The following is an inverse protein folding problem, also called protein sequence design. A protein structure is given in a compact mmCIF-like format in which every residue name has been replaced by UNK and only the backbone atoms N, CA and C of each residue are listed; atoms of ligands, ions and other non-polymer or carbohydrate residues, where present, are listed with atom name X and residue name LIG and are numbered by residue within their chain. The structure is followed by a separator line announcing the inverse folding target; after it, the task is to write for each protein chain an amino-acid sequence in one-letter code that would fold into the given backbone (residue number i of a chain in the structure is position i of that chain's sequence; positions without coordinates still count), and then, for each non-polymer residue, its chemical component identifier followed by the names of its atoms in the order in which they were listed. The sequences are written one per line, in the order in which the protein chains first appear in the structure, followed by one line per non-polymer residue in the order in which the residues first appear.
data_IF_940922418859
#
_entry.id   IF_940922418859
#
_cell.length_a   1.000
_cell.length_b   1.000
_cell.length_c   1.000
_cell.angle_alpha   90.00
_cell.angle_beta   90.00
_cell.angle_gamma   90.00
#
_symmetry.space_group_name_H-M   'P 1'
#
loop_
_entity.id
_entity.type
_entity.pdbx_description
1 polymer ?
#
# COMPACT_ATOMS: atom_id res chain seq x y z
N UNK A 1 23.88 -4.37 5.54
CA UNK A 1 23.89 -3.35 4.79
C UNK A 1 22.96 -2.80 4.50
N UNK A 2 21.98 -1.83 5.18
CA UNK A 2 20.53 -1.40 4.91
C UNK A 2 20.46 -0.96 3.35
N UNK A 3 19.73 -1.56 2.21
CA UNK A 3 19.51 -1.29 0.92
C UNK A 3 18.56 -0.82 0.75
N UNK A 4 17.90 0.56 0.59
CA UNK A 4 17.21 1.47 0.00
C UNK A 4 17.56 1.37 -1.58
N UNK A 5 17.11 0.92 -2.07
CA UNK A 5 17.28 1.11 -3.76
C UNK A 5 16.07 2.36 -4.45
N UNK A 6 17.12 2.73 -5.30
CA UNK A 6 16.47 3.98 -5.69
C UNK A 6 15.84 3.19 -7.24
N UNK A 7 14.85 4.36 -7.84
CA UNK A 7 13.96 4.12 -8.79
C UNK A 7 14.53 3.33 -9.92
N UNK A 8 16.20 3.86 -10.06
CA UNK A 8 16.56 3.07 -11.47
C UNK A 8 17.69 2.03 -11.17
N UNK A 9 17.42 1.58 -9.81
CA UNK A 9 18.31 0.36 -9.43
C UNK A 9 17.70 -1.34 -9.76
N UNK A 10 18.80 -1.69 -10.05
CA UNK A 10 18.12 -3.26 -10.36
C UNK A 10 17.54 -3.94 -9.26
N UNK A 11 16.96 -4.72 -9.11
CA UNK A 11 16.34 -5.53 -8.00
C UNK A 11 17.31 -6.50 -7.96
N UNK A 12 17.72 -7.11 -6.60
CA UNK A 12 18.62 -8.22 -5.94
C UNK A 12 18.22 -9.41 -6.64
N UNK A 13 16.87 -9.47 -7.10
CA UNK A 13 15.87 -11.13 -7.41
C UNK A 13 14.85 -10.31 -7.91
N UNK A 14 14.00 -11.62 -8.63
CA UNK A 14 12.50 -11.48 -9.12
C UNK A 14 11.70 -11.51 -7.44
N UNK A 15 10.83 -10.28 -7.49
CA UNK A 15 10.48 -10.57 -6.09
C UNK A 15 9.25 -11.41 -5.91
N UNK A 16 8.92 -12.30 -5.28
CA UNK A 16 7.84 -13.21 -4.49
C UNK A 16 7.21 -12.28 -3.91
N UNK A 17 7.23 -12.15 -3.02
CA UNK A 17 6.37 -11.19 -1.86
C UNK A 17 6.45 -9.94 -1.55
N UNK A 18 5.81 -9.26 -2.33
CA UNK A 18 5.91 -7.68 -2.25
C UNK A 18 4.66 -7.34 -1.60
N UNK A 19 5.58 -5.95 -0.56
CA UNK A 19 4.39 -4.79 0.04
C UNK A 19 4.60 -3.69 -0.50
N UNK A 20 3.08 -3.09 -0.64
CA UNK A 20 3.32 -1.49 -1.07
C UNK A 20 2.70 -0.62 0.43
N UNK A 21 4.08 0.20 0.22
CA UNK A 21 3.70 1.08 1.43
C UNK A 21 3.04 2.75 1.30
N UNK A 22 3.14 3.08 1.80
CA UNK A 22 2.61 5.03 1.58
C UNK A 22 1.35 5.15 2.12
N UNK A 23 1.06 6.72 1.70
CA UNK A 23 -0.18 7.06 3.20
C UNK A 23 -1.48 7.07 2.30
N UNK A 24 -2.56 6.83 3.02
CA UNK A 24 -3.94 6.83 2.28
C UNK A 24 -3.86 7.55 0.95
N UNK A 25 -4.74 6.98 -0.26
CA UNK A 25 -4.53 7.90 -1.10
C UNK A 25 -3.32 8.08 -2.44
N UNK A 26 -2.52 7.59 -2.04
CA UNK A 26 -1.42 8.06 -2.58
C UNK A 26 -1.03 6.89 -3.39
N UNK A 27 -1.79 5.87 -3.99
CA UNK A 27 -1.68 4.99 -5.19
C UNK A 27 -1.56 3.53 -4.48
N UNK A 28 -1.40 3.47 -3.68
CA UNK A 28 -0.80 1.67 -3.38
C UNK A 28 -1.79 0.46 -3.47
N UNK A 29 -3.24 0.49 -3.72
CA UNK A 29 -3.85 -0.84 -4.48
C UNK A 29 -4.24 -0.73 -6.39
N UNK A 30 -3.74 0.78 -6.50
CA UNK A 30 -3.47 1.21 -8.15
C UNK A 30 -1.79 0.15 -8.68
N UNK A 31 -0.98 0.97 -7.91
CA UNK A 31 0.25 0.11 -7.91
C UNK A 31 0.32 -1.10 -7.31
N UNK A 32 -0.03 -1.87 -6.49
CA UNK A 32 -0.14 -3.54 -6.23
C UNK A 32 -0.61 -3.95 -7.60
N UNK A 33 -1.73 -3.69 -7.77
CA UNK A 33 -2.45 -4.57 -9.23
C UNK A 33 -1.78 -4.19 -10.38
N UNK A 34 -0.71 -3.43 -10.91
CA UNK A 34 0.55 -3.10 -12.01
C UNK A 34 1.04 -3.80 -11.57
N UNK A 35 1.45 -3.93 -9.93
CA UNK A 35 2.86 -4.96 -9.82
C UNK A 35 2.38 -6.46 -10.23
N UNK A 36 1.63 -6.97 -9.44
CA UNK A 36 0.92 -8.02 -9.62
C UNK A 36 0.66 -8.84 -10.95
N UNK A 37 0.20 -8.00 -12.00
CA UNK A 37 0.24 -8.14 -13.12
C UNK A 37 2.03 -8.35 -13.82
N UNK A 38 2.50 -7.64 -13.61
CA UNK A 38 4.10 -7.76 -14.29
C UNK A 38 4.57 -8.69 -13.81
N UNK A 39 4.53 -9.23 -12.45
CA UNK A 39 5.36 -10.66 -12.15
C UNK A 39 4.61 -11.86 -12.52
N UNK A 40 3.16 -11.50 -12.50
CA UNK A 40 2.24 -12.44 -12.66
C UNK A 40 2.26 -13.48 -10.97
N UNK A 41 1.81 -12.40 -10.04
CA UNK A 41 1.57 -13.18 -8.51
C UNK A 41 0.00 -12.45 -8.34
N UNK A 42 -0.67 -12.91 -7.37
CA UNK A 42 -1.70 -12.23 -6.83
C UNK A 42 -1.56 -11.54 -6.15
N UNK A 43 -2.26 -10.62 -6.05
CA UNK A 43 -3.07 -9.32 -5.02
C UNK A 43 -3.83 -9.62 -4.59
N UNK A 44 -3.76 -9.24 -3.19
CA UNK A 44 -5.03 -9.36 -1.99
C UNK A 44 -4.93 -8.25 -1.51
N UNK A 45 -6.16 -7.15 -1.94
CA UNK A 45 -6.18 -5.87 -1.15
C UNK A 45 -6.44 -6.40 0.72
N UNK A 46 -5.58 -5.72 1.54
CA UNK A 46 -5.77 -5.64 2.91
C UNK A 46 -6.88 -5.05 3.46
N UNK A 47 -7.59 -4.71 2.81
CA UNK A 47 -8.36 -3.59 3.39
C UNK A 47 -9.79 -4.43 3.23
N UNK A 48 -9.62 -5.44 2.08
CA UNK A 48 -10.90 -6.52 1.96
C UNK A 48 -10.71 -7.59 3.25
N UNK A 49 -9.69 -7.73 3.54
CA UNK A 49 -9.44 -8.89 4.71
C UNK A 49 -9.98 -7.97 6.23
N UNK A 50 -9.70 -7.01 6.11
CA UNK A 50 -10.07 -6.38 7.66
C UNK A 50 -11.28 -5.17 7.54
N UNK A 51 -11.65 -4.96 7.02
CA UNK A 51 -13.68 -4.22 7.02
C UNK A 51 -14.42 -5.78 6.78
N UNK A 52 -15.22 -6.17 7.67
CA UNK A 52 -16.59 -6.52 7.40
C UNK A 52 -17.40 -5.76 7.08
N UNK A 53 -19.23 -6.05 7.14
CA UNK A 53 -19.88 -5.32 6.76
C UNK A 53 -19.86 -4.16 7.79
N UNK A 54 -20.46 -2.89 7.53
CA UNK A 54 -20.37 -1.57 8.38
C UNK A 54 -19.03 -1.06 8.34
N UNK A 55 -18.27 -1.17 7.99
CA UNK A 55 -16.73 -0.50 8.13
C UNK A 55 -15.84 -1.91 9.72
N UNK A 56 -16.67 -2.31 10.33
CA UNK A 56 -16.24 -3.29 11.13
C UNK A 56 -15.21 -3.94 11.00
N UNK A 57 -14.35 -3.91 11.96
CA UNK A 57 -12.70 -4.89 11.59
C UNK A 57 -13.14 -6.53 11.91
N UNK A 58 -13.16 -7.38 11.23
CA UNK A 58 -13.29 -8.51 11.11
C UNK A 58 -12.05 -9.14 12.18
N UNK A 59 -12.78 -10.29 13.03
CA UNK A 59 -12.15 -10.88 13.95
C UNK A 59 -11.11 -11.89 13.18
N UNK A 60 -11.26 -12.35 12.23
CA UNK A 60 -10.70 -13.48 11.49
C UNK A 60 -9.32 -12.76 10.59
N UNK A 61 -9.14 -11.29 10.82
CA UNK A 61 -8.07 -10.78 10.13
C UNK A 61 -7.04 -11.08 10.43
N UNK A 62 -6.29 -11.26 11.32
CA UNK A 62 -5.19 -11.40 11.37
C UNK A 62 -4.81 -13.05 11.37
N UNK A 63 -6.01 -13.94 10.92
CA UNK A 63 -6.07 -15.75 10.91
C UNK A 63 -5.36 -15.23 9.27
N UNK A 64 -6.35 -14.45 8.29
CA UNK A 64 -6.31 -14.18 7.09
C UNK A 64 -4.69 -13.71 6.47
N UNK A 65 -4.64 -12.93 7.60
CA UNK A 65 -3.04 -12.21 6.93
C UNK A 65 -1.95 -13.60 7.58
N UNK A 66 -1.90 -14.23 8.22
CA UNK A 66 -0.92 -15.47 8.36
C UNK A 66 -1.17 -16.36 7.13
N UNK A 67 -2.93 -17.12 6.61
CA UNK A 67 -3.08 -17.67 5.55
C UNK A 67 -2.03 -16.78 4.48
N UNK A 68 -1.82 -15.57 4.12
CA UNK A 68 -1.95 -14.68 2.51
C UNK A 68 -0.15 -15.07 3.26
N UNK A 69 0.62 -14.66 4.00
CA UNK A 69 2.42 -15.05 4.23
C UNK A 69 3.05 -16.33 4.19
N UNK A 70 1.91 -17.57 4.27
CA UNK A 70 2.20 -18.52 4.25
C UNK A 70 1.95 -18.98 3.02
N UNK A 71 1.73 -18.05 1.89
CA UNK A 71 1.55 -18.57 0.16
C UNK A 71 2.68 -17.71 -0.10
N UNK A 72 3.93 -18.44 -0.91
CA UNK A 72 5.30 -18.21 -1.61
C UNK A 72 4.86 -16.99 -2.49
N UNK A 73 3.91 -16.73 -2.84
CA UNK A 73 3.67 -15.44 -3.73
C UNK A 73 2.65 -14.49 -3.60
N UNK A 74 3.06 -13.68 -3.21
CA UNK A 74 1.89 -12.58 -2.78
C UNK A 74 2.16 -11.07 -3.03
N UNK A 75 1.16 -10.31 -3.62
CA UNK A 75 1.20 -8.61 -2.89
C UNK A 75 0.33 -7.87 -2.14
N UNK A 76 0.60 -7.45 -1.49
CA UNK A 76 -0.30 -6.99 -0.30
C UNK A 76 0.01 -5.28 0.27
N UNK A 77 -0.69 -4.43 0.51
CA UNK A 77 -0.97 -3.18 1.07
C UNK A 77 0.45 -3.86 2.47
N UNK A 78 1.49 -2.70 3.07
CA UNK A 78 1.68 -2.85 4.11
C UNK A 78 1.00 -1.58 5.13
N UNK A 79 -0.08 -1.81 5.20
CA UNK A 79 -1.32 -1.17 6.28
C UNK A 79 -1.52 -1.84 7.82
N UNK A 80 -2.68 -1.63 8.36
CA UNK A 80 -2.80 -2.26 9.83
C UNK A 80 -1.54 -2.54 10.97
N UNK A 81 -1.49 -2.05 12.17
CA UNK A 81 -0.43 -1.92 12.94
C UNK A 81 -0.44 -3.11 13.36
N UNK A 82 -1.60 -4.10 13.20
CA UNK A 82 -1.15 -5.47 14.21
C UNK A 82 -0.56 -6.59 12.68
N UNK A 83 -0.52 -6.14 11.36
CA UNK A 83 -0.35 -6.87 10.35
C UNK A 83 1.15 -6.51 9.82
N UNK A 84 1.65 -5.02 10.10
CA UNK A 84 2.79 -4.62 9.37
C UNK A 84 3.93 -5.20 10.05
N UNK A 85 4.39 -5.74 11.54
CA UNK A 85 5.34 -6.50 11.73
C UNK A 85 5.14 -8.02 10.75
N UNK A 86 4.45 -8.39 11.10
CA UNK A 86 4.37 -10.22 10.10
C UNK A 86 4.65 -10.04 8.47
N UNK A 87 3.53 -9.53 8.03
CA UNK A 87 3.47 -9.20 6.38
C UNK A 87 5.13 -8.09 6.24
N UNK A 88 6.09 -7.64 7.09
CA UNK A 88 7.20 -7.47 6.67
C UNK A 88 8.22 -8.26 6.36
N UNK A 89 8.43 -9.25 8.16
CA UNK A 89 9.30 -10.47 8.06
C UNK A 89 8.94 -11.14 6.96
N UNK A 90 8.10 -11.11 6.42
CA UNK A 90 7.50 -12.31 5.36
C UNK A 90 8.21 -12.01 3.46
N UNK A 91 8.04 -10.31 3.56
CA UNK A 91 8.51 -9.91 1.98
C UNK A 91 9.81 -9.91 2.49
N UNK A 92 10.20 -9.91 0.40
CA UNK A 92 11.15 -10.17 -0.14
C UNK A 92 11.50 -8.61 -0.22
N UNK A 93 10.22 -7.67 -0.75
CA UNK A 93 10.70 -6.28 -1.32
C UNK A 93 9.36 -5.74 -1.34
N UNK A 94 9.63 -4.40 -0.47
CA UNK A 94 8.94 -3.28 -0.06
C UNK A 94 8.69 -2.05 -1.31
N UNK A 95 7.85 -1.86 -1.51
CA UNK A 95 8.25 -0.42 -2.95
C UNK A 95 7.26 0.98 -2.02
N UNK A 96 7.75 1.60 -1.22
CA UNK A 96 7.49 2.65 -0.55
C UNK A 96 6.94 4.05 -1.50
N UNK A 97 5.41 4.57 -1.40
CA UNK A 97 5.06 5.33 -2.02
C UNK A 97 5.28 6.47 -1.26
N UNK A 98 6.38 7.89 -1.59
CA UNK A 98 6.96 8.89 -0.75
C UNK A 98 6.47 10.09 -1.52
N UNK A 99 5.46 9.86 -2.10
CA UNK A 99 5.19 11.11 -3.07
C UNK A 99 4.43 12.38 -2.89
N UNK A 100 4.82 13.79 -3.09
CA UNK A 100 4.38 14.58 -2.48
C UNK A 100 2.80 14.68 -2.38
N UNK A 101 2.72 15.18 -1.06
CA UNK A 101 1.10 14.89 -0.43
C UNK A 101 0.64 16.23 -0.98
N UNK A 102 0.45 17.37 -1.24
CA UNK A 102 0.17 18.50 -1.41
C UNK A 102 -0.50 18.51 -3.27
N UNK A 103 0.50 17.68 -3.65
CA UNK A 103 0.31 18.09 -5.35
C UNK A 103 0.04 16.60 -6.27
N UNK A 104 -0.05 15.47 -5.30
CA UNK A 104 -0.12 14.77 -5.78
C UNK A 104 -1.13 13.87 -5.42
N UNK A 105 -1.09 13.71 -3.72
CA UNK A 105 -1.85 12.42 -2.99
C UNK A 105 -3.10 13.20 -2.49
N UNK A 106 -3.32 14.76 -2.05
CA UNK A 106 -4.67 15.03 -1.42
C UNK A 106 -5.42 15.17 -3.31
N UNK A 107 -5.17 15.90 -4.17
CA UNK A 107 -6.16 15.83 -5.32
C UNK A 107 -6.97 14.65 -5.61
N UNK A 108 -5.86 13.55 -5.35
CA UNK A 108 -6.49 11.88 -5.78
C UNK A 108 -7.39 11.40 -4.53
N UNK A 109 -7.02 12.06 -3.27
CA UNK A 109 -7.80 11.46 -2.50
C UNK A 109 -9.09 12.35 -2.16
N UNK A 110 -9.28 13.69 -2.48
CA UNK A 110 -10.61 14.34 -3.03
C UNK A 110 -10.97 13.64 -4.63
N UNK A 111 -10.23 13.56 -5.53
CA UNK A 111 -11.27 13.65 -6.67
C UNK A 111 -11.81 11.72 -6.16
N UNK A 112 -10.81 11.41 -5.45
CA UNK A 112 -11.62 9.30 -5.25
C UNK A 112 -12.95 9.33 -4.75
N UNK A 113 -12.62 10.10 -3.22
CA UNK A 113 -13.73 10.29 -2.66
C UNK A 113 -15.20 10.69 -2.85
N UNK A 114 -14.82 11.96 -3.68
CA UNK A 114 -16.67 12.67 -3.99
C UNK A 114 -16.91 11.86 -5.77
N UNK A 115 -15.81 11.02 -6.43
CA UNK A 115 -16.12 9.51 -7.16
C UNK A 115 -17.02 8.72 -7.30
N UNK A 116 -16.32 7.78 -5.82
CA UNK A 116 -17.27 7.53 -5.05
C UNK A 116 -18.23 7.16 -5.02
N UNK A 117 -18.12 8.85 -4.47
CA UNK A 117 -19.86 9.29 -3.34
C UNK A 117 -21.09 9.90 -4.40
N UNK A 118 -20.31 10.28 -5.96
CA UNK A 118 -21.33 10.22 -6.61
C UNK A 118 -21.91 9.65 -7.64
N UNK A 119 -21.20 7.79 -7.36
CA UNK A 119 -21.47 6.83 -8.14
C UNK A 119 -21.70 6.07 -7.30
N UNK A 120 -21.71 5.98 -5.95
CA UNK A 120 -21.62 4.91 -4.71
C UNK A 120 -21.60 3.52 -4.92
N UNK A 121 -20.06 3.83 -4.90
CA UNK A 121 -19.25 2.24 -5.14
C UNK A 121 -19.79 1.66 -4.17
N UNK A 122 -20.01 0.53 -4.49
CA UNK A 122 -19.41 -0.26 -3.45
C UNK A 122 -18.33 -1.05 -3.31
N UNK A 123 -17.91 -0.79 -1.68
CA UNK A 123 -16.60 -1.20 -1.73
C UNK A 123 -16.47 -2.89 -1.16
N UNK A 124 -15.56 -3.18 -0.36
CA UNK A 124 -15.25 -4.11 0.45
C UNK A 124 -16.29 -4.57 1.23
N UNK A 125 -17.24 -5.94 1.59
CA UNK A 125 -18.02 -6.48 2.02
C UNK A 125 -19.26 -5.39 1.94
N UNK A 126 -19.45 -4.87 0.98
CA UNK A 126 -21.10 -4.07 0.61
C UNK A 126 -20.96 -2.83 1.34
N UNK A 127 -20.02 -2.15 1.87
CA UNK A 127 -20.23 -0.98 2.17
C UNK A 127 -19.62 -0.03 1.31
N UNK A 128 -19.93 1.48 1.67
CA UNK A 128 -20.10 2.52 0.83
C UNK A 128 -19.37 3.66 1.52
N UNK A 129 -18.81 4.62 0.77
CA UNK A 129 -17.74 5.97 1.37
C UNK A 129 -19.15 6.74 1.83
N UNK A 130 -18.53 7.20 3.38
CA UNK A 130 -19.31 8.17 4.15
C UNK A 130 -19.81 9.42 3.59
N UNK A 131 -20.56 9.94 4.27
CA UNK A 131 -21.02 11.41 3.85
C UNK A 131 -20.29 12.63 3.45
N UNK A 132 -20.01 13.27 2.52
CA UNK A 132 -18.65 14.15 2.54
C UNK A 132 -18.71 15.12 3.61
N UNK A 133 -19.88 15.32 4.53
CA UNK A 133 -20.69 16.28 5.60
C UNK A 133 -19.62 15.63 7.10
N UNK A 134 -19.61 14.82 6.66
CA UNK A 134 -18.41 13.64 7.40
C UNK A 134 -17.07 14.55 8.31
N UNK A 135 -16.63 14.87 6.96
CA UNK A 135 -15.29 15.30 6.88
C UNK A 135 -15.19 16.08 7.88
N UNK A 136 -16.24 17.37 8.41
CA UNK A 136 -15.41 18.19 9.43
C UNK A 136 -16.18 17.63 10.82
N UNK A 137 -17.18 16.49 10.98
CA UNK A 137 -17.17 15.95 12.14
C UNK A 137 -16.42 14.72 12.73
N UNK A 138 -15.73 14.07 11.75
CA UNK A 138 -15.84 12.39 11.69
C UNK A 138 -13.61 12.67 11.59
N UNK A 139 -13.26 12.67 12.86
CA UNK A 139 -11.81 12.37 13.02
C UNK A 139 -11.04 10.78 11.61
N UNK A 140 -11.91 10.20 11.27
CA UNK A 140 -11.24 9.28 11.17
C UNK A 140 -11.81 9.32 9.97
N UNK A 141 -12.18 10.38 8.91
CA UNK A 141 -12.74 11.05 7.74
C UNK A 141 -11.37 10.91 7.01
N UNK A 142 -11.24 9.87 6.37
CA UNK A 142 -10.28 9.23 5.12
C UNK A 142 -9.27 10.82 4.46
N UNK A 143 -9.48 12.09 3.92
CA UNK A 143 -9.24 13.18 3.65
C UNK A 143 -8.77 13.45 5.41
N UNK A 144 -8.85 14.03 6.48
CA UNK A 144 -8.20 13.98 7.69
C UNK A 144 -7.09 12.71 7.89
N UNK A 145 -7.50 11.95 8.30
CA UNK A 145 -6.47 10.53 8.09
C UNK A 145 -5.32 10.60 7.22
N UNK A 146 -5.51 10.97 6.27
CA UNK A 146 -4.83 11.22 4.97
C UNK A 146 -3.36 12.18 5.45
N UNK A 147 -4.08 13.19 5.93
CA UNK A 147 -3.25 14.44 6.24
C UNK A 147 -2.56 14.26 7.31
N UNK A 148 -3.00 13.25 8.70
CA UNK A 148 -2.56 13.78 10.13
C UNK A 148 -1.76 12.54 9.79
N UNK A 149 -1.34 11.49 9.20
CA UNK A 149 -0.95 10.06 8.48
C UNK A 149 0.63 10.25 7.53
N UNK A 150 0.66 11.99 7.32
CA UNK A 150 1.58 12.30 6.15
C UNK A 150 3.23 11.91 6.09
N UNK A 151 3.22 12.04 7.26
CA UNK A 151 5.13 12.01 7.76
C UNK A 151 5.12 10.39 8.57
N UNK A 152 3.94 9.62 8.57
CA UNK A 152 3.82 8.76 9.04
C UNK A 152 5.48 7.74 9.23
N UNK A 153 4.70 7.13 7.30
CA UNK A 153 6.02 6.20 6.78
C UNK A 153 7.41 6.91 6.58
N UNK A 154 7.92 8.09 6.84
CA UNK A 154 9.08 8.27 6.39
C UNK A 154 9.80 8.57 7.92
N UNK A 155 8.58 8.07 9.24
CA UNK A 155 9.40 7.48 10.41
C UNK A 155 9.49 5.58 10.23
N UNK A 156 8.58 5.45 10.19
CA UNK A 156 8.14 4.15 10.13
C UNK A 156 9.19 2.69 9.27
N UNK A 157 9.52 3.54 7.80
CA UNK A 157 10.12 2.97 6.81
C UNK A 157 11.43 2.61 7.04
N UNK A 158 12.23 3.42 7.65
CA UNK A 158 13.75 3.72 8.41
C UNK A 158 13.82 2.60 9.56
N UNK A 159 12.58 2.28 10.29
CA UNK A 159 13.16 1.60 11.87
C UNK A 159 12.24 0.43 11.53
N UNK A 160 11.74 0.14 10.43
CA UNK A 160 11.47 -1.05 9.95
C UNK A 160 12.82 -1.69 9.30
N UNK A 161 13.66 -1.00 8.31
CA UNK A 161 14.78 -1.68 7.93
C UNK A 161 15.72 -1.97 8.71
N UNK A 162 15.96 -1.71 10.44
CA UNK A 162 16.52 -1.83 11.21
C UNK A 162 16.51 -3.37 11.87
N UNK A 163 14.81 -3.67 12.00
CA UNK A 163 14.47 -4.70 12.06
C UNK A 163 14.37 -5.79 11.27
N UNK A 164 14.32 -5.32 10.02
CA UNK A 164 14.25 -6.29 9.33
C UNK A 164 15.46 -5.89 7.77
N UNK A 165 16.56 -6.29 7.79
CA UNK A 165 17.81 -6.05 6.80
C UNK A 165 17.70 -6.61 5.86
N UNK A 166 17.17 -7.88 5.17
CA UNK A 166 16.50 -8.35 4.44
C UNK A 166 16.24 -7.80 3.64
N UNK A 167 15.06 -7.20 3.72
CA UNK A 167 13.95 -6.46 2.99
C UNK A 167 14.45 -5.42 2.32
N UNK A 168 14.34 -5.53 0.90
CA UNK A 168 15.06 -4.37 -0.21
C UNK A 168 13.59 -3.75 -0.03
N UNK A 169 14.02 -2.38 0.24
CA UNK A 169 13.34 -1.49 -0.47
C UNK A 169 13.78 -0.21 -1.43
N UNK A 170 12.92 -0.41 -2.12
CA UNK A 170 12.14 1.20 -3.03
C UNK A 170 11.36 2.16 -2.88
N UNK A 171 12.48 3.23 -2.85
CA UNK A 171 11.37 4.86 -2.56
C UNK A 171 11.08 5.33 -3.94
N UNK A 172 9.53 5.27 -4.19
CA UNK A 172 9.72 6.47 -4.91
C UNK A 172 9.09 7.57 -4.76
N UNK A 173 9.08 8.86 -4.88
CA UNK A 173 9.18 9.97 -4.52
C UNK A 173 8.45 10.66 -6.17
N UNK A 174 7.69 10.13 -6.81
CA UNK A 174 6.65 10.79 -7.80
C UNK A 174 6.36 10.05 -9.01
N UNK A 175 4.99 10.43 -9.69
CA UNK A 175 4.53 9.41 -10.60
C UNK A 175 5.37 9.30 -11.87
N UNK A 176 6.47 10.24 -11.84
CA UNK A 176 7.38 9.73 -13.23
C UNK A 176 8.28 8.37 -13.00
N UNK A 177 8.62 8.47 -11.62
CA UNK A 177 9.59 7.07 -10.71
C UNK A 177 8.81 6.17 -11.14
N UNK A 178 7.40 6.09 -10.75
CA UNK A 178 6.84 5.16 -10.55
C UNK A 178 6.48 4.33 -11.64
N UNK A 179 6.43 4.95 -13.14
CA UNK A 179 6.53 4.88 -14.47
C UNK A 179 7.70 4.01 -14.59
N UNK A 180 9.07 4.58 -14.40
CA UNK A 180 10.21 4.40 -15.09
C UNK A 180 10.88 3.25 -14.31
N UNK A 181 10.28 3.02 -12.88
CA UNK A 181 10.56 1.66 -12.06
C UNK A 181 9.95 0.81 -12.32
N UNK A 182 8.52 0.50 -12.89
CA UNK A 182 7.60 -0.55 -13.51
C UNK A 182 8.39 -0.97 -14.98
N UNK A 183 8.32 -0.20 -15.87
CA UNK A 183 8.86 -0.38 -17.12
C UNK A 183 10.27 -0.74 -17.41
N UNK A 184 11.01 -0.63 -16.22
CA UNK A 184 12.98 -0.68 -16.22
C UNK A 184 12.93 -1.70 -14.73
N UNK A 185 13.67 -1.49 -13.71
CA UNK A 185 14.33 -2.50 -12.72
C UNK A 185 13.18 -3.26 -12.76
N UNK A 186 11.36 -3.55 -12.14
CA UNK A 186 10.67 -4.65 -12.32
C UNK A 186 10.45 -5.03 -13.20
N UNK A 187 10.35 -4.56 -14.57
CA UNK A 187 10.25 -5.59 -15.64
C UNK A 187 11.28 -6.09 -16.14
N UNK A 188 12.63 -5.72 -15.88
CA UNK A 188 13.89 -6.46 -15.98
C UNK A 188 14.03 -7.39 -15.31
N UNK A 189 13.49 -7.54 -13.74
CA UNK A 189 13.55 -8.68 -12.91
C UNK A 189 12.22 -9.95 -13.32
N UNK A 190 11.55 -9.67 -14.48
CA UNK A 190 10.94 -11.00 -14.32
C UNK A 190 11.42 -11.55 -15.78
N UNK A 191 12.64 -10.99 -16.85
CA UNK A 191 13.23 -11.92 -17.89
C UNK A 191 13.89 -12.64 -17.24
#
# INVERSE_FOLDING_TARGET
MLTVLDFGDPLPQRPRRVLIAGVSGVGKTTLAKRVSRLLDIPHTEIDALFHGSDWTPRPEFMDDVQALVAGDVWVTEWQYQSARPLLASQADLMVWLDLPYAAVTLPRVLLRTLRRRVRREVLWNGNTEPPLRTFFTDREHVVRWSFSTRKKYRVQVPDLQKSCPELSVVRLRSPRQVERWLAGPLSSAVR
#
